data_IF_137057637441
#
_entry.id   IF_137057637441
#
_cell.length_a   1.000
_cell.length_b   1.000
_cell.length_c   1.000
_cell.angle_alpha   90.00
_cell.angle_beta   90.00
_cell.angle_gamma   90.00
#
_symmetry.space_group_name_H-M   'P 1'
#
loop_
_entity.id
_entity.type
_entity.pdbx_description
1 polymer ?
#
# COMPACT_ATOMS: atom_id res chain seq x y z
N UNK A 1 25.14 -11.06 22.19
CA UNK A 1 23.79 -10.83 21.85
C UNK A 1 23.37 -9.57 21.70
N UNK A 2 23.64 -9.20 20.75
CA UNK A 2 23.07 -7.64 20.12
C UNK A 2 22.30 -7.55 18.92
N UNK A 3 22.79 -9.05 18.35
CA UNK A 3 22.70 -8.82 17.03
C UNK A 3 20.91 -9.49 16.42
N UNK A 4 20.44 -9.71 17.77
CA UNK A 4 19.17 -10.13 17.40
C UNK A 4 18.01 -9.21 17.51
N UNK A 5 18.63 -7.62 17.69
CA UNK A 5 17.77 -6.76 18.09
C UNK A 5 17.00 -5.84 16.73
N UNK A 6 18.29 -6.19 15.89
CA UNK A 6 17.49 -5.58 14.27
C UNK A 6 16.81 -6.31 13.67
N UNK A 7 15.95 -7.16 13.49
CA UNK A 7 15.45 -8.48 12.75
C UNK A 7 13.91 -7.86 12.58
N UNK A 8 13.64 -6.67 13.35
CA UNK A 8 12.36 -6.19 13.05
C UNK A 8 12.02 -5.07 12.20
N UNK A 9 13.24 -4.54 11.15
CA UNK A 9 12.78 -3.32 10.46
C UNK A 9 12.81 -3.67 8.72
N UNK A 10 12.38 -4.92 8.97
CA UNK A 10 11.73 -5.23 7.10
C UNK A 10 10.20 -5.14 6.49
N UNK A 11 10.58 -3.80 6.18
CA UNK A 11 9.35 -2.99 5.74
C UNK A 11 9.81 -3.57 4.34
N UNK A 12 9.01 -4.22 3.68
CA UNK A 12 9.24 -4.89 2.08
C UNK A 12 7.74 -4.72 1.71
N UNK A 13 6.49 -4.42 2.25
CA UNK A 13 5.09 -3.79 1.81
C UNK A 13 4.83 -2.72 1.68
N UNK A 14 4.31 -2.24 0.25
CA UNK A 14 4.22 -0.46 -0.32
C UNK A 14 3.08 -0.65 -0.10
N UNK A 15 2.54 0.37 -0.20
CA UNK A 15 1.06 0.59 -0.63
C UNK A 15 1.10 1.66 -1.72
N UNK A 16 0.82 1.11 -2.90
CA UNK A 16 0.78 1.94 -4.51
C UNK A 16 -0.39 2.25 -4.43
N UNK A 17 -1.44 3.60 -5.20
CA UNK A 17 -2.13 3.63 -5.93
C UNK A 17 -2.20 3.35 -7.25
N UNK A 18 -3.79 2.61 -6.93
CA UNK A 18 -4.11 1.58 -8.24
C UNK A 18 -4.04 2.43 -9.53
N UNK A 19 -4.37 3.43 -9.37
CA UNK A 19 -4.05 4.41 -10.54
C UNK A 19 -3.40 5.83 -10.15
N UNK A 20 -2.70 6.00 -11.27
CA UNK A 20 -1.56 7.05 -11.20
C UNK A 20 -2.16 8.59 -11.18
N UNK A 21 -3.49 8.54 -11.17
CA UNK A 21 -4.61 10.40 -11.08
C UNK A 21 -5.34 9.84 -10.98
N UNK A 22 -6.51 10.55 -11.33
CA UNK A 22 -8.03 10.46 -11.05
C UNK A 22 -8.96 9.25 -11.19
N UNK A 23 -9.76 8.76 -10.23
CA UNK A 23 -9.77 7.15 -10.07
C UNK A 23 -10.85 7.72 -11.28
N UNK A 24 -11.02 6.56 -12.53
CA UNK A 24 -11.75 6.70 -13.17
C UNK A 24 -12.75 6.25 -13.28
N UNK A 25 -14.21 7.14 -13.52
CA UNK A 25 -16.08 7.08 -13.73
C UNK A 25 -15.75 7.48 -12.03
N UNK A 26 -15.16 7.72 -10.92
CA UNK A 26 -15.56 8.58 -10.10
C UNK A 26 -16.14 9.61 -9.54
N UNK A 27 -17.36 9.47 -8.64
CA UNK A 27 -18.36 10.42 -8.68
C UNK A 27 -17.86 10.94 -7.27
N UNK A 28 -18.42 12.53 -6.98
CA UNK A 28 -18.02 13.23 -6.17
C UNK A 28 -18.98 12.85 -4.79
N UNK A 29 -18.17 12.45 -3.98
CA UNK A 29 -18.56 12.23 -2.45
C UNK A 29 -18.14 12.81 -1.48
N UNK A 30 -18.84 12.85 -0.36
CA UNK A 30 -18.29 13.62 0.87
C UNK A 30 -17.96 12.57 2.24
N UNK A 31 -18.76 11.57 1.57
CA UNK A 31 -18.34 10.00 2.60
C UNK A 31 -16.98 10.73 2.71
N UNK A 32 -16.03 9.66 4.24
CA UNK A 32 -15.05 9.67 4.21
C UNK A 32 -14.04 8.22 4.50
N UNK A 33 -13.17 7.69 3.91
CA UNK A 33 -12.47 6.43 4.05
C UNK A 33 -12.42 6.04 5.45
N UNK A 34 -12.16 4.89 6.02
CA UNK A 34 -12.22 4.62 7.24
C UNK A 34 -11.93 3.02 7.35
N UNK A 35 -10.59 3.06 8.00
CA UNK A 35 -9.91 1.92 8.48
C UNK A 35 -10.38 1.38 9.60
N UNK A 36 -11.36 0.14 9.74
CA UNK A 36 -11.37 -0.72 10.92
C UNK A 36 -11.26 -2.60 11.09
N UNK A 37 -10.63 -2.95 12.20
CA UNK A 37 -10.72 -4.02 11.51
C UNK A 37 -9.64 -4.94 10.69
N UNK A 38 -8.96 -4.02 10.12
CA UNK A 38 -8.19 -5.00 9.03
C UNK A 38 -8.98 -4.71 7.72
N UNK A 39 -9.74 -3.81 7.70
CA UNK A 39 -10.73 -3.61 6.41
C UNK A 39 -10.50 -2.36 6.63
N UNK A 40 -10.44 -1.39 4.89
CA UNK A 40 -10.83 -0.08 4.58
C UNK A 40 -11.98 -0.35 4.13
N UNK A 41 -12.98 0.57 4.21
CA UNK A 41 -14.37 0.81 3.69
C UNK A 41 -15.20 2.23 3.45
N UNK A 42 -15.72 2.32 2.31
CA UNK A 42 -16.19 3.53 1.70
C UNK A 42 -14.56 4.20 0.75
N UNK A 43 -13.46 2.94 0.08
CA UNK A 43 -12.56 3.15 -0.28
C UNK A 43 -12.94 4.44 -1.36
N UNK A 44 -11.82 5.67 -1.72
CA UNK A 44 -11.99 6.64 -2.56
C UNK A 44 -11.14 6.54 -3.83
N UNK A 45 -9.98 6.25 -2.73
CA UNK A 45 -8.49 6.03 -3.57
C UNK A 45 -8.04 4.84 -3.68
N UNK A 46 -8.59 3.86 -4.79
CA UNK A 46 -8.26 2.39 -4.63
C UNK A 46 -6.65 2.43 -4.35
N UNK A 47 -5.99 1.80 -3.30
CA UNK A 47 -4.96 0.83 -2.98
C UNK A 47 -4.57 0.04 -2.84
N UNK A 48 -3.26 -0.74 -3.26
CA UNK A 48 -2.68 -1.69 -3.32
C UNK A 48 -1.47 -2.03 -2.06
N UNK A 49 -1.81 -3.04 -1.78
CA UNK A 49 -0.45 -3.39 -0.53
C UNK A 49 0.56 -4.29 -1.80
N UNK A 50 1.22 -3.76 -1.78
CA UNK A 50 2.33 -5.20 -2.97
C UNK A 50 3.63 -4.94 -2.55
N UNK A 51 4.10 -6.54 -2.59
CA UNK A 51 5.43 -7.01 -1.81
C UNK A 51 6.79 -7.02 -3.13
N UNK A 52 7.43 -6.22 -2.97
CA UNK A 52 8.12 -5.97 -4.63
C UNK A 52 9.92 -6.38 -4.10
N UNK A 53 10.58 -6.68 -4.94
CA UNK A 53 11.75 -7.11 -4.66
C UNK A 53 12.86 -5.94 -4.52
N UNK A 54 13.60 -5.84 -3.94
CA UNK A 54 14.63 -4.69 -3.67
C UNK A 54 14.75 -4.53 -5.57
N UNK A 55 15.00 -3.15 -5.44
CA UNK A 55 14.88 -2.37 -6.88
C UNK A 55 16.39 -2.68 -7.60
N UNK A 56 17.59 -3.17 -6.80
CA UNK A 56 18.56 -3.90 -7.14
C UNK A 56 18.39 -5.32 -7.82
N UNK A 57 17.34 -5.78 -7.21
CA UNK A 57 17.38 -7.71 -7.52
C UNK A 57 15.82 -7.72 -8.33
N UNK A 58 15.04 -6.99 -8.54
CA UNK A 58 13.96 -6.60 -9.87
C UNK A 58 14.64 -7.41 -10.80
N UNK A 59 13.88 -8.06 -11.92
CA UNK A 59 14.35 -8.51 -13.21
C UNK A 59 12.64 -8.82 -13.80
N UNK A 60 11.92 -8.28 -13.45
CA UNK A 60 10.38 -7.67 -13.88
C UNK A 60 10.62 -6.66 -15.42
N UNK A 61 10.92 -6.86 -16.45
CA UNK A 61 10.77 -5.62 -17.24
C UNK A 61 9.23 -5.28 -17.56
#
# INVERSE_FOLDING_TARGET
MICLLFSFIAHSQDVIEIYPGAVPNSKKTEKKETFNSGMFRSVIKPTLEVYLPEKEKANGT
#
